data_IF_258545734420
#
_entry.id   IF_258545734420
#
_cell.length_a   1.000
_cell.length_b   1.000
_cell.length_c   1.000
_cell.angle_alpha   90.00
_cell.angle_beta   90.00
_cell.angle_gamma   90.00
#
_symmetry.space_group_name_H-M   'P 1'
#
loop_
_entity.id
_entity.type
_entity.pdbx_description
1 polymer ?
#
# COMPACT_ATOMS: atom_id res chain seq x y z
N UNK A 1 -4.08 9.57 -23.92
CA UNK A 1 -3.79 8.21 -23.42
C UNK A 1 -2.63 8.28 -22.45
N UNK A 2 -2.78 7.40 -21.08
CA UNK A 2 -1.60 7.49 -20.34
C UNK A 2 -0.97 6.78 -20.28
N UNK A 3 0.23 6.99 -20.47
CA UNK A 3 1.95 6.11 -20.82
C UNK A 3 2.12 5.98 -19.08
N UNK A 4 1.85 4.55 -18.57
CA UNK A 4 1.92 3.72 -17.42
C UNK A 4 3.10 3.59 -17.01
N UNK A 5 4.68 3.48 -16.30
CA UNK A 5 5.13 2.65 -15.92
C UNK A 5 5.07 2.17 -14.55
N UNK A 6 4.48 0.60 -14.77
CA UNK A 6 4.14 -0.70 -13.41
C UNK A 6 5.36 -0.82 -12.89
N UNK A 7 6.01 -0.74 -11.35
CA UNK A 7 6.55 -1.03 -10.65
C UNK A 7 6.42 -2.31 -10.06
N UNK A 8 6.57 -3.67 -10.19
CA UNK A 8 6.00 -4.57 -9.58
C UNK A 8 5.02 -5.40 -10.30
N UNK A 9 5.33 -5.93 -11.35
CA UNK A 9 3.65 -5.81 -12.64
C UNK A 9 3.81 -7.56 -12.27
N UNK A 10 4.22 -8.30 -11.78
CA UNK A 10 4.23 -9.63 -11.71
C UNK A 10 3.35 -10.02 -10.40
N UNK A 11 3.47 -9.04 -9.24
CA UNK A 11 2.29 -9.04 -7.91
C UNK A 11 1.02 -8.67 -8.50
N UNK A 12 0.44 -9.26 -7.29
CA UNK A 12 -0.89 -9.33 -6.92
C UNK A 12 -1.80 -7.76 -7.78
N UNK A 13 -1.10 -6.40 -6.87
CA UNK A 13 -1.20 -5.74 -7.59
C UNK A 13 -1.32 -5.23 -9.03
N UNK A 14 -0.04 -5.69 -9.37
CA UNK A 14 0.49 -5.72 -10.83
C UNK A 14 -0.40 -6.50 -11.89
N UNK A 15 -0.64 -7.45 -11.56
CA UNK A 15 -1.35 -8.28 -12.39
C UNK A 15 -3.05 -7.70 -12.43
N UNK A 16 -3.66 -6.94 -11.50
CA UNK A 16 -4.74 -6.35 -11.19
C UNK A 16 -4.25 -4.89 -12.75
N UNK A 17 -3.12 -4.22 -12.38
CA UNK A 17 -3.09 -3.22 -12.93
C UNK A 17 -2.89 -3.85 -14.57
N UNK A 18 -1.82 -4.55 -14.82
CA UNK A 18 -2.18 -5.48 -16.76
C UNK A 18 -3.62 -5.77 -17.14
N UNK A 19 -4.73 -6.12 -15.87
CA UNK A 19 -6.23 -6.21 -16.25
C UNK A 19 -6.39 -4.67 -16.72
N UNK A 20 -6.59 -3.66 -15.78
CA UNK A 20 -7.04 -3.01 -15.79
C UNK A 20 -6.68 -1.95 -17.29
N UNK A 21 -5.49 -2.10 -17.74
CA UNK A 21 -5.03 -1.80 -18.83
C UNK A 21 -5.47 -2.93 -19.91
N UNK A 22 -5.47 -3.43 -19.66
CA UNK A 22 -6.28 -4.99 -21.19
C UNK A 22 -7.80 -4.41 -21.27
N UNK A 23 -8.75 -4.05 -20.04
CA UNK A 23 -9.74 -3.23 -20.00
C UNK A 23 -10.23 -1.76 -20.93
N UNK A 24 -9.00 -1.12 -20.94
CA UNK A 24 -9.30 0.24 -21.11
C UNK A 24 -7.67 0.25 -22.52
N UNK A 25 -7.50 0.15 -23.32
CA UNK A 25 -6.58 -0.43 -24.10
C UNK A 25 -6.63 1.59 -24.87
N UNK A 26 -7.60 2.14 -24.87
CA UNK A 26 -7.42 3.11 -25.87
C UNK A 26 -7.20 4.56 -24.51
N UNK A 27 -6.75 3.77 -23.35
CA UNK A 27 -6.89 4.98 -22.13
C UNK A 27 -5.42 5.07 -21.68
N UNK A 28 -5.06 3.91 -21.88
CA UNK A 28 -3.65 3.86 -20.54
C UNK A 28 -3.19 2.43 -21.12
N UNK A 29 -1.63 2.92 -21.23
CA UNK A 29 -0.72 1.78 -22.10
C UNK A 29 0.52 1.67 -21.20
N UNK A 30 0.89 0.86 -21.00
CA UNK A 30 1.88 0.38 -20.35
C UNK A 30 3.21 0.15 -21.44
N UNK A 31 4.22 0.81 -20.67
CA UNK A 31 5.41 1.86 -21.83
C UNK A 31 6.72 1.06 -20.92
N UNK A 32 6.49 1.00 -19.25
CA UNK A 32 7.70 0.31 -18.59
C UNK A 32 7.46 -1.02 -17.48
N UNK A 33 7.65 -1.92 -17.50
CA UNK A 33 7.30 -3.14 -16.74
C UNK A 33 8.97 -3.34 -15.99
N UNK A 34 8.35 -3.67 -14.26
CA UNK A 34 9.40 -4.28 -13.84
C UNK A 34 8.97 -5.69 -13.00
N UNK A 35 9.65 -6.38 -12.87
CA UNK A 35 9.11 -7.15 -11.69
C UNK A 35 10.44 -7.57 -10.78
N UNK A 36 9.76 -8.73 -9.88
CA UNK A 36 10.92 -9.15 -8.85
C UNK A 36 11.94 -10.07 -9.31
N UNK A 37 11.42 -11.24 -9.47
CA UNK A 37 12.13 -13.00 -9.76
C UNK A 37 11.07 -13.35 -10.96
N UNK A 38 9.95 -12.99 -11.05
CA UNK A 38 9.06 -13.94 -12.52
C UNK A 38 9.70 -13.54 -13.37
N UNK A 39 10.18 -14.19 -13.90
CA UNK A 39 10.53 -14.20 -15.46
C UNK A 39 9.44 -14.66 -16.41
N UNK A 40 9.14 -15.21 -16.37
CA UNK A 40 8.45 -16.02 -17.37
C UNK A 40 6.63 -15.46 -17.58
N UNK A 41 6.01 -14.33 -15.89
CA UNK A 41 4.91 -13.74 -16.47
C UNK A 41 5.22 -12.50 -16.79
N UNK A 42 6.72 -12.04 -16.90
CA UNK A 42 7.07 -11.12 -17.13
C UNK A 42 7.09 -10.69 -18.78
N UNK A 43 7.75 -11.92 -19.51
CA UNK A 43 7.67 -11.98 -21.10
C UNK A 43 6.46 -12.17 -21.29
N UNK A 44 5.47 -12.69 -20.53
CA UNK A 44 4.35 -12.92 -21.33
C UNK A 44 3.62 -11.15 -21.39
N UNK A 45 3.40 -10.75 -20.23
CA UNK A 45 3.35 -9.22 -20.18
C UNK A 45 4.04 -8.18 -20.99
N UNK A 46 5.34 -8.13 -21.67
CA UNK A 46 6.22 -7.53 -22.38
C UNK A 46 5.84 -7.94 -23.99
N UNK A 47 5.38 -9.58 -24.34
CA UNK A 47 5.07 -9.72 -25.44
C UNK A 47 3.71 -9.10 -25.95
N UNK A 48 2.71 -9.39 -25.11
CA UNK A 48 1.26 -8.47 -24.90
C UNK A 48 1.33 -6.48 -24.93
N UNK A 49 1.96 -6.17 -24.20
CA UNK A 49 2.36 -4.84 -23.76
C UNK A 49 2.99 -3.81 -24.87
N UNK A 50 4.23 -4.72 -25.21
CA UNK A 50 5.19 -4.19 -26.56
C UNK A 50 5.68 -2.83 -25.75
N UNK A 51 5.91 -3.02 -24.35
CA UNK A 51 6.96 -1.79 -23.64
C UNK A 51 8.07 -1.69 -23.96
N UNK A 52 8.29 -0.31 -23.99
CA UNK A 52 9.66 0.58 -24.16
C UNK A 52 10.93 -0.29 -23.19
N UNK A 53 10.53 -0.45 -22.24
CA UNK A 53 11.55 -1.07 -21.19
C UNK A 53 10.58 -1.88 -20.64
N UNK A 54 11.53 -3.01 -19.85
CA UNK A 54 11.25 -3.84 -18.52
C UNK A 54 12.96 -3.45 -17.65
N UNK A 55 12.52 -3.78 -16.57
CA UNK A 55 13.50 -3.92 -15.62
C UNK A 55 12.83 -5.40 -14.90
N UNK A 56 13.90 -6.26 -14.56
CA UNK A 56 14.27 -7.75 -13.16
C UNK A 56 14.80 -7.38 -12.38
N UNK A 57 14.79 -7.84 -10.85
CA UNK A 57 15.68 -7.18 -9.53
C UNK A 57 17.48 -8.14 -10.09
N UNK A 58 17.21 -9.46 -10.53
CA UNK A 58 18.44 -10.12 -10.59
C UNK A 58 19.28 -9.51 -12.34
N UNK A 59 20.11 -9.33 -11.87
CA UNK A 59 21.19 -8.90 -13.30
C UNK A 59 21.22 -10.21 -13.97
N UNK A 60 21.54 -11.28 -13.33
CA UNK A 60 21.48 -13.27 -14.45
C UNK A 60 20.47 -13.15 -15.08
N UNK A 61 18.99 -13.02 -14.86
CA UNK A 61 17.78 -12.95 -14.85
C UNK A 61 17.37 -11.88 -16.40
N UNK A 62 18.12 -10.60 -16.22
CA UNK A 62 18.48 -10.04 -17.12
C UNK A 62 18.52 -9.91 -18.90
N UNK A 63 19.97 -10.66 -18.56
CA UNK A 63 20.62 -11.32 -19.41
C UNK A 63 19.79 -12.49 -20.03
N UNK A 64 19.00 -13.07 -19.65
CA UNK A 64 18.29 -14.23 -20.26
C UNK A 64 16.91 -13.78 -21.08
N UNK A 65 16.30 -12.58 -20.28
CA UNK A 65 15.55 -11.46 -20.90
C UNK A 65 16.10 -11.19 -22.07
N UNK A 66 17.33 -10.60 -22.37
CA UNK A 66 17.98 -10.18 -22.84
C UNK A 66 18.27 -10.96 -24.58
N UNK A 67 18.79 -12.23 -24.14
CA UNK A 67 18.66 -13.39 -25.06
C UNK A 67 17.05 -13.84 -25.68
N UNK A 68 16.25 -13.94 -25.08
CA UNK A 68 15.00 -14.07 -25.62
C UNK A 68 14.04 -12.99 -26.54
N UNK A 69 14.54 -11.87 -25.58
CA UNK A 69 13.62 -10.32 -26.45
C UNK A 69 14.51 -9.22 -27.30
N UNK A 70 15.89 -10.29 -27.41
CA UNK A 70 16.67 -9.27 -28.26
C UNK A 70 16.65 -7.26 -28.17
N UNK A 71 16.80 -6.73 -29.48
CA UNK A 71 17.28 -5.32 -28.80
C UNK A 71 15.70 -4.55 -29.12
N UNK A 72 14.43 -5.36 -29.09
CA UNK A 72 13.34 -4.84 -29.70
C UNK A 72 12.97 -4.20 -28.32
N UNK A 73 13.67 -4.41 -26.88
CA UNK A 73 13.16 -3.96 -25.59
C UNK A 73 14.25 -3.36 -25.20
N UNK A 74 14.08 -2.30 -24.11
CA UNK A 74 15.52 -2.12 -23.06
C UNK A 74 15.55 -2.58 -22.12
N UNK A 75 16.35 -3.25 -21.50
CA UNK A 75 16.48 -4.08 -20.66
C UNK A 75 17.66 -3.42 -19.05
N UNK A 76 16.92 -3.44 -17.89
CA UNK A 76 17.67 -2.90 -17.24
C UNK A 76 17.66 -3.95 -15.83
N UNK A 77 17.84 -3.68 -15.04
CA UNK A 77 18.08 -4.59 -13.62
C UNK A 77 18.47 -4.06 -12.23
N UNK A 78 18.14 -4.62 -11.15
CA UNK A 78 18.46 -3.52 -9.89
C UNK A 78 17.59 -3.07 -9.47
N UNK A 79 18.23 -1.85 -8.68
CA UNK A 79 18.08 -0.24 -8.01
C UNK A 79 17.73 0.92 -9.15
N UNK A 80 18.97 0.64 -9.50
CA UNK A 80 19.23 1.29 -11.03
C UNK A 80 18.31 1.59 -12.08
N UNK A 81 17.90 0.12 -12.35
CA UNK A 81 16.78 -0.47 -13.34
C UNK A 81 15.13 0.11 -12.93
N UNK A 82 15.18 0.48 -11.95
CA UNK A 82 13.48 0.67 -11.16
C UNK A 82 13.70 2.17 -11.07
N UNK A 83 14.82 2.92 -10.99
CA UNK A 83 15.03 4.30 -11.11
C UNK A 83 14.98 4.67 -12.51
N UNK A 84 15.56 4.07 -13.69
CA UNK A 84 15.52 4.39 -14.70
C UNK A 84 13.91 4.26 -15.56
N UNK A 85 13.41 3.13 -15.18
CA UNK A 85 11.93 3.22 -15.56
C UNK A 85 11.31 4.23 -15.02
N UNK A 86 11.08 4.55 -13.64
CA UNK A 86 10.42 5.81 -12.93
C UNK A 86 10.47 6.99 -13.41
N UNK A 87 12.03 7.31 -14.29
CA UNK A 87 12.27 8.54 -14.84
C UNK A 87 12.01 8.51 -16.39
N UNK A 88 11.50 7.54 -17.16
CA UNK A 88 11.21 7.40 -18.51
C UNK A 88 10.77 8.69 -18.97
N UNK A 89 11.13 10.04 -19.98
CA UNK A 89 10.11 10.89 -20.09
C UNK A 89 9.19 11.09 -20.91
N UNK A 90 8.80 9.66 -21.46
CA UNK A 90 7.27 9.36 -22.46
C UNK A 90 6.18 8.98 -21.10
N UNK A 91 6.54 8.67 -19.59
CA UNK A 91 5.75 8.09 -18.76
C UNK A 91 5.27 9.58 -18.25
N UNK A 92 3.75 8.91 -18.07
CA UNK A 92 2.93 10.56 -17.23
C UNK A 92 2.77 10.26 -16.15
N UNK A 93 2.46 8.41 -15.96
CA UNK A 93 2.56 8.01 -14.37
C UNK A 93 2.99 6.95 -13.66
N UNK A 94 3.79 6.92 -12.73
CA UNK A 94 4.65 5.56 -12.16
C UNK A 94 3.77 5.23 -11.24
N UNK A 95 3.27 3.81 -11.51
CA UNK A 95 2.34 2.70 -10.55
C UNK A 95 3.20 2.15 -9.51
N UNK A 96 3.37 2.23 -8.26
CA UNK A 96 4.42 1.51 -7.32
C UNK A 96 3.50 0.57 -6.70
N UNK A 97 4.05 -0.65 -7.03
CA UNK A 97 3.31 -1.63 -6.70
C UNK A 97 4.57 -2.72 -5.94
N UNK A 98 5.37 -2.58 -5.60
CA UNK A 98 6.56 -3.20 -4.91
C UNK A 98 6.52 -3.53 -3.66
N UNK A 99 6.20 -4.93 -2.77
CA UNK A 99 6.34 -4.96 -1.97
C UNK A 99 7.25 -4.27 -0.27
N UNK A 100 7.04 -3.45 0.18
CA UNK A 100 8.04 -3.08 1.21
C UNK A 100 8.68 -1.74 0.69
N UNK A 101 9.89 -1.54 1.32
CA UNK A 101 10.12 -0.15 1.28
C UNK A 101 10.96 0.03 -0.36
N UNK A 102 11.39 -0.95 -0.96
CA UNK A 102 12.30 -1.01 -2.38
C UNK A 102 11.73 0.04 -3.11
N UNK A 103 10.40 0.20 -2.97
CA UNK A 103 9.53 1.14 -3.92
C UNK A 103 9.75 2.82 -3.22
N UNK A 104 10.71 3.27 -2.80
CA UNK A 104 10.78 4.68 -1.98
C UNK A 104 11.65 5.46 -3.20
N UNK A 105 13.14 4.82 -3.21
CA UNK A 105 13.73 5.51 -4.00
C UNK A 105 13.22 5.75 -5.67
N UNK A 106 12.56 4.82 -6.08
CA UNK A 106 12.18 5.11 -7.63
C UNK A 106 10.65 5.97 -7.52
N UNK A 107 10.42 6.45 -6.48
CA UNK A 107 9.06 7.00 -6.29
C UNK A 107 9.97 8.26 -6.03
N UNK A 108 10.75 8.51 -4.93
CA UNK A 108 11.58 9.86 -5.24
C UNK A 108 11.68 10.43 -6.58
N UNK A 109 12.51 9.59 -6.87
CA UNK A 109 13.34 9.72 -8.76
C UNK A 109 11.68 9.75 -9.44
N UNK A 110 10.75 9.36 -9.80
CA UNK A 110 9.85 9.82 -10.57
C UNK A 110 8.94 11.34 -9.92
N UNK A 111 8.75 11.59 -8.43
CA UNK A 111 8.63 12.64 -8.27
C UNK A 111 9.19 13.46 -9.13
N UNK A 112 10.65 14.02 -8.94
CA UNK A 112 11.76 14.42 -9.11
C UNK A 112 11.78 14.93 -10.70
N UNK A 113 11.36 13.87 -11.43
CA UNK A 113 11.37 13.27 -12.85
C UNK A 113 9.65 13.99 -13.66
N UNK A 114 9.34 14.95 -12.57
CA UNK A 114 7.22 15.59 -12.77
C UNK A 114 6.61 14.57 -13.05
N UNK A 115 6.73 13.24 -12.73
CA UNK A 115 5.81 12.51 -12.90
C UNK A 115 4.89 12.10 -11.89
N UNK A 116 3.47 11.99 -12.02
CA UNK A 116 2.82 11.61 -11.02
C UNK A 116 2.99 10.08 -10.39
N UNK A 117 2.74 10.04 -9.36
CA UNK A 117 2.46 8.72 -8.68
C UNK A 117 1.47 7.92 -8.06
N UNK A 118 1.35 6.88 -8.73
CA UNK A 118 0.15 6.21 -8.08
C UNK A 118 0.91 4.87 -6.98
N UNK A 119 0.50 5.07 -5.60
CA UNK A 119 1.01 4.42 -4.79
C UNK A 119 0.36 3.18 -4.08
N UNK A 120 0.45 1.89 -4.40
CA UNK A 120 -0.21 0.84 -3.75
C UNK A 120 0.43 0.03 -2.82
N UNK A 121 1.81 0.39 -2.37
CA UNK A 121 2.54 -0.16 -1.05
C UNK A 121 2.69 1.64 -0.21
N UNK A 122 1.59 1.11 0.94
CA UNK A 122 1.72 1.61 2.40
C UNK A 122 2.80 2.41 2.90
N UNK A 123 3.78 1.35 3.02
CA UNK A 123 5.02 1.06 3.84
C UNK A 123 5.87 2.43 3.05
N UNK A 124 5.75 2.74 1.77
CA UNK A 124 6.59 3.97 0.98
C UNK A 124 6.22 5.10 2.32
N UNK A 125 4.78 5.36 2.65
CA UNK A 125 3.91 6.67 3.08
C UNK A 125 4.28 6.93 4.64
N UNK A 126 4.16 5.65 5.04
CA UNK A 126 4.13 5.28 6.55
C UNK A 126 6.01 5.15 7.12
N UNK A 127 7.02 4.99 6.12
CA UNK A 127 8.08 5.41 6.30
C UNK A 127 8.61 6.75 6.15
N UNK A 128 8.40 7.49 5.20
CA UNK A 128 8.57 8.45 4.54
C UNK A 128 8.11 10.14 4.13
N UNK A 129 6.72 9.54 3.88
CA UNK A 129 5.46 10.24 4.17
C UNK A 129 5.57 11.70 4.12
N UNK A 130 6.38 12.19 5.11
CA UNK A 130 6.87 13.63 5.26
C UNK A 130 7.65 14.22 4.05
N UNK A 131 8.47 13.52 3.47
CA UNK A 131 9.54 13.22 1.93
C UNK A 131 8.98 13.30 1.26
N UNK A 132 7.85 12.25 0.63
CA UNK A 132 7.87 11.77 -0.45
C UNK A 132 6.23 13.04 -0.73
N UNK A 133 5.56 13.36 0.38
CA UNK A 133 4.49 14.27 0.43
C UNK A 133 5.35 15.76 -0.19
N UNK A 134 6.24 16.21 0.64
CA UNK A 134 7.18 17.26 0.66
C UNK A 134 7.60 17.54 -1.12
N UNK A 135 8.42 16.34 -1.12
CA UNK A 135 8.87 16.64 -2.58
C UNK A 135 7.65 16.63 -3.68
N UNK A 136 6.21 15.99 -3.24
CA UNK A 136 5.36 15.92 -4.63
C UNK A 136 5.09 17.34 -4.77
N UNK A 137 5.03 17.94 -3.57
CA UNK A 137 4.54 19.31 -3.68
C UNK A 137 5.22 20.12 -4.23
N UNK A 138 6.55 20.01 -4.13
CA UNK A 138 7.83 20.90 -4.34
C UNK A 138 7.97 20.95 -6.12
N UNK A 139 7.57 19.10 -6.65
CA UNK A 139 7.34 19.51 -7.42
C UNK A 139 6.10 19.36 -8.79
N UNK A 140 4.88 19.79 -7.86
CA UNK A 140 4.01 20.05 -8.72
C UNK A 140 2.93 18.40 -8.97
N UNK A 141 3.61 17.36 -8.87
CA UNK A 141 2.84 15.91 -8.57
C UNK A 141 2.01 15.78 -8.10
N UNK A 142 1.42 15.05 -8.47
CA UNK A 142 0.13 14.35 -7.61
C UNK A 142 0.37 12.87 -6.96
N UNK A 143 0.30 12.42 -5.81
CA UNK A 143 0.50 11.21 -5.35
C UNK A 143 -1.26 10.54 -5.38
N UNK A 144 -1.35 9.51 -6.40
CA UNK A 144 -2.58 8.84 -6.03
C UNK A 144 -2.62 7.35 -5.27
N UNK A 145 -3.42 7.38 -4.39
CA UNK A 145 -3.85 5.87 -3.64
C UNK A 145 -4.72 4.88 -4.65
N UNK A 146 -3.60 4.31 -4.56
CA UNK A 146 -3.88 2.71 -4.53
C UNK A 146 -4.80 1.78 -3.65
N UNK A 147 -4.34 1.88 -2.84
CA UNK A 147 -5.11 1.24 -1.69
C UNK A 147 -6.92 1.23 -1.50
N UNK A 148 -7.28 0.20 -1.14
CA UNK A 148 -8.81 0.58 -1.77
C UNK A 148 -9.43 1.67 -0.75
N UNK A 149 -8.98 1.64 0.87
CA UNK A 149 -9.61 2.69 1.81
C UNK A 149 -9.49 4.07 1.46
N UNK A 150 -7.89 3.99 0.74
CA UNK A 150 -7.23 5.06 0.97
C UNK A 150 -7.90 5.92 -0.93
N UNK A 151 -8.42 5.07 -1.68
CA UNK A 151 -8.67 5.35 -2.62
C UNK A 151 -10.59 5.65 -2.51
N UNK A 152 -11.29 5.24 -1.55
CA UNK A 152 -12.14 5.40 -1.10
C UNK A 152 -12.26 6.90 -0.71
N UNK A 153 -11.59 6.78 0.70
CA UNK A 153 -11.57 8.67 0.70
C UNK A 153 -11.31 9.47 -0.47
N UNK A 154 -10.43 8.95 -0.88
CA UNK A 154 -9.62 10.54 -2.37
C UNK A 154 -11.11 10.49 -3.31
N UNK A 155 -12.18 9.63 -3.02
CA UNK A 155 -13.31 9.63 -3.84
C UNK A 155 -14.39 10.24 -3.17
N UNK A 156 -14.38 10.61 -1.77
CA UNK A 156 -15.48 10.96 -0.46
C UNK A 156 -14.96 12.38 -0.79
N UNK A 157 -13.90 12.38 -0.93
CA UNK A 157 -13.39 14.38 -0.27
C UNK A 157 -13.31 14.88 -1.72
N UNK A 158 -13.62 14.36 -3.22
CA UNK A 158 -13.84 14.74 -4.36
C UNK A 158 -13.03 16.62 -4.27
N UNK A 159 -11.72 16.78 -4.34
CA UNK A 159 -10.92 17.73 -4.20
C UNK A 159 -11.56 18.90 -2.71
N UNK A 160 -12.55 18.54 -1.93
CA UNK A 160 -13.21 19.38 -1.18
C UNK A 160 -11.36 19.70 0.30
N UNK A 161 -11.30 20.84 0.85
CA UNK A 161 -10.06 21.26 1.25
C UNK A 161 -10.57 20.05 2.55
N UNK A 162 -9.29 19.79 3.18
CA UNK A 162 -9.08 19.19 4.81
C UNK A 162 -9.66 19.88 6.04
N UNK A 163 -10.00 21.39 5.87
CA UNK A 163 -10.49 22.06 7.09
C UNK A 163 -12.28 21.74 7.36
N UNK A 164 -13.11 21.45 5.56
CA UNK A 164 -13.92 20.84 5.58
C UNK A 164 -14.18 19.34 6.58
N UNK A 165 -13.16 19.10 6.80
CA UNK A 165 -12.98 17.34 7.11
C UNK A 165 -13.04 16.86 8.63
N UNK A 166 -13.98 17.07 8.98
CA UNK A 166 -13.98 16.45 10.74
C UNK A 166 -13.15 14.77 10.99
N UNK A 167 -13.55 13.80 10.41
CA UNK A 167 -13.27 13.38 10.51
C UNK A 167 -12.86 11.69 8.68
N UNK A 168 -11.81 11.06 9.50
CA UNK A 168 -11.85 9.70 8.63
C UNK A 168 -11.66 8.48 8.99
N UNK A 169 -12.97 7.98 8.46
CA UNK A 169 -13.21 6.66 9.04
C UNK A 169 -12.83 5.63 7.84
N UNK A 170 -11.37 5.00 8.54
CA UNK A 170 -10.94 3.96 7.91
C UNK A 170 -11.60 2.12 8.07
N UNK A 171 -12.31 1.67 7.24
CA UNK A 171 -12.94 0.41 7.26
C UNK A 171 -12.10 -1.02 7.46
N UNK A 172 -12.13 -1.37 8.22
CA UNK A 172 -11.46 -2.83 8.68
C UNK A 172 -12.33 -4.35 8.55
N UNK A 173 -12.07 -5.23 7.53
CA UNK A 173 -12.51 -6.61 7.47
C UNK A 173 -12.73 -7.10 9.30
N UNK A 174 -11.93 -6.83 10.08
CA UNK A 174 -11.73 -7.34 11.01
C UNK A 174 -10.70 -8.39 11.59
N UNK A 175 -10.26 -9.05 10.22
CA UNK A 175 -9.65 -10.22 9.79
C UNK A 175 -9.77 -11.44 10.80
N UNK A 176 -9.47 -12.73 10.48
CA UNK A 176 -10.05 -13.88 10.75
C UNK A 176 -10.50 -13.97 12.27
N UNK A 177 -9.84 -13.21 13.60
CA UNK A 177 -9.81 -13.29 14.76
C UNK A 177 -10.91 -12.20 15.27
N UNK A 178 -11.67 -11.84 14.43
CA UNK A 178 -12.45 -10.66 15.61
C UNK A 178 -13.28 -10.70 16.12
N UNK A 179 -13.60 -12.58 16.63
CA UNK A 179 -14.79 -12.86 17.10
C UNK A 179 -14.04 -13.94 18.13
N UNK A 180 -12.80 -14.41 18.03
CA UNK A 180 -11.79 -15.19 19.21
C UNK A 180 -11.72 -14.27 19.89
N UNK A 181 -11.77 -15.08 21.20
CA UNK A 181 -11.63 -14.65 22.73
C UNK A 181 -10.03 -14.20 22.64
N UNK A 182 -9.94 -13.07 23.65
CA UNK A 182 -8.77 -12.90 24.29
C UNK A 182 -7.45 -14.23 24.58
N UNK A 183 -8.39 -14.79 25.24
CA UNK A 183 -7.58 -16.40 25.87
C UNK A 183 -7.23 -16.68 24.91
N UNK A 184 -8.02 -17.30 23.62
CA UNK A 184 -7.28 -18.07 22.63
C UNK A 184 -5.70 -17.87 21.58
N UNK A 185 -5.89 -16.36 21.71
CA UNK A 185 -4.51 -15.45 21.00
C UNK A 185 -3.34 -16.29 21.09
N UNK A 186 -2.85 -16.89 22.14
CA UNK A 186 -1.82 -17.82 22.56
C UNK A 186 -1.55 -18.84 21.77
N UNK A 187 -2.61 -19.57 21.23
CA UNK A 187 -2.48 -20.68 20.96
C UNK A 187 -2.76 -20.41 19.18
N UNK A 188 -3.48 -19.43 18.79
CA UNK A 188 -3.25 -19.39 16.68
C UNK A 188 -1.58 -19.17 16.20
N UNK A 189 -1.89 -20.16 15.17
CA UNK A 189 -1.12 -20.45 14.34
C UNK A 189 -1.07 -19.61 13.07
N UNK A 190 0.26 -20.05 12.12
CA UNK A 190 0.35 -19.31 11.24
C UNK A 190 -0.57 -19.53 10.14
N UNK A 191 -0.69 -20.95 10.36
CA UNK A 191 -2.22 -21.48 9.14
C UNK A 191 -3.57 -20.78 9.18
N UNK A 192 -3.85 -20.55 10.64
CA UNK A 192 -5.23 -19.71 11.09
C UNK A 192 -5.02 -18.23 10.35
N UNK A 193 -4.02 -17.76 10.60
CA UNK A 193 -4.07 -16.56 10.50
C UNK A 193 -3.96 -16.04 8.91
N UNK A 194 -3.38 -17.00 8.36
CA UNK A 194 -2.96 -16.74 6.82
C UNK A 194 -4.79 -17.13 6.24
N UNK A 195 -5.69 -17.25 6.84
CA UNK A 195 -6.90 -17.21 6.11
C UNK A 195 -8.34 -16.21 6.65
N UNK A 196 -7.76 -15.48 5.95
CA UNK A 196 -8.56 -14.03 5.12
C UNK A 196 -10.06 -14.58 4.96
N UNK A 197 -10.83 -13.49 5.46
CA UNK A 197 -12.68 -13.73 5.87
C UNK A 197 -12.67 -13.76 4.52
N UNK A 198 -12.33 -12.29 3.96
CA UNK A 198 -13.14 -11.86 2.55
C UNK A 198 -11.79 -11.64 1.38
N UNK A 199 -10.88 -11.43 1.30
CA UNK A 199 -9.70 -11.64 0.48
C UNK A 199 -8.52 -12.24 -0.06
N UNK A 200 -7.86 -12.67 -1.04
CA UNK A 200 -6.82 -13.48 -1.80
C UNK A 200 -5.77 -12.40 -1.31
N UNK A 201 -4.97 -12.40 -0.49
CA UNK A 201 -3.41 -11.51 -0.92
C UNK A 201 -2.21 -12.49 -0.57
N UNK A 202 -1.44 -11.17 -0.29
CA UNK A 202 0.10 -11.95 -0.24
C UNK A 202 0.20 -11.99 1.37
N UNK A 203 1.49 -12.89 1.78
CA UNK A 203 0.95 -13.93 3.54
C UNK A 203 1.69 -12.62 4.09
N UNK A 204 2.33 -11.58 4.03
CA UNK A 204 2.83 -10.41 5.14
C UNK A 204 1.26 -9.54 5.09
N UNK A 205 0.55 -9.01 4.04
CA UNK A 205 -0.76 -8.47 4.15
C UNK A 205 -1.55 -9.61 4.75
N UNK A 206 -1.66 -10.50 5.01
CA UNK A 206 -3.07 -11.60 5.34
C UNK A 206 -2.53 -11.08 6.83
N UNK A 207 -1.26 -11.51 7.21
CA UNK A 207 -1.05 -11.78 8.86
C UNK A 207 -1.13 -10.00 9.47
N UNK A 208 -0.84 -8.98 8.68
CA UNK A 208 -0.86 -7.78 8.98
C UNK A 208 -3.12 -7.35 9.23
N UNK A 209 -3.41 -7.80 8.26
CA UNK A 209 -5.01 -7.91 8.61
C UNK A 209 -5.84 -8.65 9.55
N UNK A 210 -5.08 -9.69 10.28
CA UNK A 210 -5.49 -10.82 11.52
C UNK A 210 -4.93 -9.95 12.51
N UNK A 211 -3.60 -9.41 12.31
CA UNK A 211 -3.21 -8.37 14.12
C UNK A 211 -3.66 -7.02 13.93
N UNK A 212 -4.76 -6.42 12.94
CA UNK A 212 -5.16 -5.48 12.30
C UNK A 212 -3.64 -4.35 12.43
N UNK A 213 -2.60 -5.15 11.97
CA UNK A 213 -1.31 -3.79 11.55
C UNK A 213 -1.87 -3.41 10.08
N UNK A 214 -2.25 -4.00 9.02
CA UNK A 214 -2.57 -3.32 7.95
C UNK A 214 -3.40 -2.07 8.27
N UNK A 215 -4.76 -2.28 9.21
CA UNK A 215 -5.16 -0.88 9.30
C UNK A 215 -4.05 -0.21 10.05
N UNK A 216 -3.71 -0.43 10.92
CA UNK A 216 -2.45 0.93 11.68
C UNK A 216 -1.21 1.58 10.68
N UNK A 217 -1.04 0.76 9.73
CA UNK A 217 -0.25 1.39 8.72
C UNK A 217 -0.97 2.37 7.92
N UNK A 218 -1.97 1.87 7.61
CA UNK A 218 -3.34 2.83 6.46
C UNK A 218 -3.74 3.88 7.74
N UNK A 219 -3.59 4.19 8.79
CA UNK A 219 -3.81 5.00 9.33
C UNK A 219 -2.69 6.36 9.47
N UNK A 220 -1.39 5.75 9.24
CA UNK A 220 -0.09 6.84 8.85
C UNK A 220 -0.68 7.18 7.73
N UNK A 221 -0.54 6.34 6.58
CA UNK A 221 -0.89 6.36 5.40
C UNK A 221 -1.99 7.80 4.76
N UNK A 222 -2.81 7.41 5.64
CA UNK A 222 -3.90 8.34 5.32
C UNK A 222 -3.73 9.91 6.11
N UNK A 223 -3.08 10.13 7.27
CA UNK A 223 -2.24 11.26 7.49
C UNK A 223 -1.09 11.82 6.55
N UNK A 224 -0.53 11.08 5.85
CA UNK A 224 0.32 11.82 4.79
C UNK A 224 -0.85 12.11 3.41
N UNK A 225 -1.32 11.48 2.75
CA UNK A 225 -1.85 11.56 1.70
C UNK A 225 -3.02 12.34 2.09
N UNK A 226 -3.53 12.72 2.79
CA UNK A 226 -5.12 13.67 2.98
C UNK A 226 -4.23 15.04 3.84
N UNK A 227 -2.95 14.96 4.10
CA UNK A 227 -2.53 16.24 4.97
C UNK A 227 -3.70 16.28 5.90
N UNK A 228 -4.09 15.59 6.96
CA UNK A 228 -4.67 15.49 8.46
C UNK A 228 -4.37 14.89 9.04
N UNK A 229 -4.38 15.58 10.44
CA UNK A 229 -3.96 14.87 12.26
C UNK A 229 -4.38 13.99 12.52
N UNK A 230 -3.40 12.97 13.08
CA UNK A 230 -3.51 11.16 13.52
C UNK A 230 -5.08 11.65 14.29
N UNK A 231 -5.20 12.33 15.23
CA UNK A 231 -6.31 12.44 16.15
C UNK A 231 -7.71 12.42 15.00
N UNK A 232 -7.64 12.55 14.05
CA UNK A 232 -8.57 12.64 12.77
C UNK A 232 -9.23 11.42 12.29
N UNK A 233 -8.14 10.92 11.90
CA UNK A 233 -8.03 9.04 11.76
C UNK A 233 -8.31 8.32 12.13
N UNK A 234 -9.39 7.35 12.17
CA UNK A 234 -10.01 6.53 12.88
C UNK A 234 -10.61 5.48 12.34
N UNK A 235 -10.61 4.30 12.68
CA UNK A 235 -10.89 2.87 12.03
C UNK A 235 -12.53 2.27 13.28
N UNK A 236 -13.27 1.77 12.19
CA UNK A 236 -13.93 0.84 12.23
C UNK A 236 -13.90 -0.33 11.44
N UNK A 237 -14.74 -1.26 12.29
CA UNK A 237 -14.53 -3.01 11.33
C UNK A 237 -15.97 -2.74 10.75
N UNK A 238 -16.11 -3.37 9.47
CA UNK A 238 -16.88 -3.59 8.82
C UNK A 238 -16.16 -5.13 7.54
N UNK A 239 -17.03 -6.16 8.93
CA UNK A 239 -16.60 -7.06 8.00
C UNK A 239 -17.07 -7.72 6.26
N UNK A 240 -18.39 -6.85 5.83
CA UNK A 240 -18.44 -7.36 4.51
C UNK A 240 -17.47 -6.55 3.40
N UNK A 241 -16.63 -5.44 4.14
CA UNK A 241 -15.91 -4.98 2.91
C UNK A 241 -16.45 -4.48 2.07
N UNK A 242 -17.64 -3.93 1.87
CA UNK A 242 -18.41 -3.15 0.82
C UNK A 242 -18.17 -1.64 1.19
N UNK A 243 -18.82 -0.62 2.09
CA UNK A 243 -17.85 0.13 2.26
C UNK A 243 -16.44 -0.25 2.66
N UNK A 244 -15.60 0.93 1.85
CA UNK A 244 -14.61 0.64 1.77
C UNK A 244 -14.13 1.88 2.49
N UNK A 245 -14.49 3.06 2.69
CA UNK A 245 -14.13 4.31 4.04
C UNK A 245 -14.97 5.51 3.70
N UNK A 246 -14.45 6.24 4.49
CA UNK A 246 -15.98 7.32 5.25
C UNK A 246 -14.98 8.51 5.42
N UNK A 247 -15.87 9.66 5.21
CA UNK A 247 -15.55 10.75 5.57
C UNK A 247 -16.39 11.52 6.28
N UNK A 248 -16.27 12.18 7.44
CA UNK A 248 -17.15 12.34 8.00
C UNK A 248 -16.70 14.22 8.34
N UNK A 249 -17.90 14.99 7.37
CA UNK A 249 -17.80 16.23 7.69
C UNK A 249 -17.62 16.95 8.94
N UNK A 250 -17.67 18.72 8.57
CA UNK A 250 -17.83 19.37 9.96
C UNK A 250 -18.94 19.68 10.26
N UNK A 251 -19.79 19.50 8.83
CA UNK A 251 -21.60 19.77 9.33
C UNK A 251 -22.29 18.48 9.29
N UNK A 252 -21.47 17.27 9.96
CA UNK A 252 -22.00 16.30 10.70
C UNK A 252 -22.61 15.35 9.37
N UNK A 253 -22.31 15.84 8.03
CA UNK A 253 -22.85 14.86 7.10
C UNK A 253 -21.58 13.70 6.70
N UNK A 254 -21.83 12.37 6.40
CA UNK A 254 -21.11 11.28 6.16
C UNK A 254 -20.96 10.90 4.27
N UNK A 255 -19.91 10.96 3.74
CA UNK A 255 -19.91 10.14 2.41
C UNK A 255 -19.33 9.34 2.53
N UNK A 256 -19.46 8.30 2.06
CA UNK A 256 -19.04 6.49 1.81
C UNK A 256 -18.84 5.78 0.68
N UNK A 257 -17.50 5.18 0.14
CA UNK A 257 -17.61 4.68 -1.05
C UNK A 257 -17.76 2.85 -1.18
N UNK A 258 -18.84 2.51 -1.80
CA UNK A 258 -19.12 1.23 -1.71
C UNK A 258 -18.76 0.66 -2.90
N UNK A 259 -18.40 -0.80 -2.99
CA UNK A 259 -18.17 -1.41 -4.06
C UNK A 259 -18.01 -3.32 -3.26
N UNK A 260 -18.51 -3.88 -4.66
CA UNK A 260 -18.07 -5.71 -4.12
C UNK A 260 -16.29 -5.04 -4.33
N UNK A 261 -15.80 -6.14 -3.61
CA UNK A 261 -14.17 -6.12 -3.13
C UNK A 261 -13.56 -6.49 -4.54
N UNK A 262 -12.84 -5.54 -5.29
CA UNK A 262 -12.00 -5.81 -6.64
C UNK A 262 -11.29 -4.80 -6.35
N UNK A 263 -9.76 -5.09 -6.32
CA UNK A 263 -8.28 -4.09 -6.64
C UNK A 263 -8.64 -3.26 -7.87
N UNK A 264 -8.98 -3.98 -9.36
CA UNK A 264 -9.39 -3.27 -10.47
C UNK A 264 -9.81 -1.59 -10.01
N UNK A 265 -11.09 -1.67 -9.30
CA UNK A 265 -11.74 0.11 -9.28
C UNK A 265 -10.66 0.61 -8.78
N UNK A 266 -9.89 0.69 -7.66
CA UNK A 266 -9.04 1.69 -7.32
C UNK A 266 -7.71 1.95 -8.00
N UNK A 267 -7.14 1.08 -8.64
CA UNK A 267 -6.35 0.74 -9.51
C UNK A 267 -6.83 1.64 -10.97
N UNK A 268 -8.09 1.40 -11.70
CA UNK A 268 -8.67 2.26 -12.78
C UNK A 268 -8.83 3.59 -11.97
N UNK A 269 -9.15 3.90 -11.07
CA UNK A 269 -9.62 5.34 -10.54
C UNK A 269 -8.05 6.36 -10.45
N UNK A 270 -7.09 5.31 -10.25
CA UNK A 270 -5.96 6.44 -10.04
C UNK A 270 -5.05 6.35 -11.47
N UNK A 271 -5.53 5.48 -12.03
CA UNK A 271 -5.19 5.82 -13.85
C UNK A 271 -5.58 6.89 -14.82
N UNK A 272 -7.09 6.34 -14.48
CA UNK A 272 -7.78 7.64 -15.05
C UNK A 272 -8.14 9.07 -14.60
N UNK A 273 -7.93 9.00 -13.42
CA UNK A 273 -8.44 10.60 -12.94
C UNK A 273 -7.32 11.55 -13.27
N UNK A 274 -8.74 12.48 -13.69
CA UNK A 274 -9.80 12.96 -12.83
C UNK A 274 -10.86 12.40 -13.45
N UNK A 275 -10.86 11.35 -14.33
CA UNK A 275 -12.46 10.99 -15.18
C UNK A 275 -12.07 9.55 -14.79
N UNK A 276 -13.58 8.84 -14.92
CA UNK A 276 -14.55 7.76 -14.01
C UNK A 276 -14.54 7.04 -15.46
N UNK A 277 -13.35 5.84 -15.63
CA UNK A 277 -13.76 5.16 -17.34
C UNK A 277 -14.82 3.99 -17.10
N UNK A 278 -15.53 3.82 -17.71
CA UNK A 278 -16.70 2.95 -18.03
C UNK A 278 -15.72 1.38 -17.46
N UNK A 279 -16.66 0.73 -16.30
CA UNK A 279 -16.17 -0.47 -16.21
C UNK A 279 -17.07 -1.56 -16.00
N UNK A 280 -17.40 -2.50 -16.70
CA UNK A 280 -18.18 -3.78 -16.19
C UNK A 280 -17.90 -4.81 -15.03
N UNK A 281 -16.71 -4.75 -14.78
CA UNK A 281 -15.51 -5.58 -13.46
C UNK A 281 -16.62 -5.77 -12.42
N UNK A 282 -16.58 -4.42 -11.60
CA UNK A 282 -17.43 -3.94 -10.15
C UNK A 282 -18.36 -3.92 -10.91
N UNK A 283 -19.13 -4.55 -10.35
CA UNK A 283 -21.46 -4.32 -10.38
C UNK A 283 -21.54 -4.58 -8.77
N UNK A 284 -22.02 -3.69 -7.76
CA UNK A 284 -22.59 -3.43 -6.88
C UNK A 284 -24.17 -3.79 -6.63
N UNK A 285 -24.42 -5.20 -6.13
CA UNK A 285 -26.23 -4.75 -5.55
C UNK A 285 -26.55 -4.72 -4.60
N UNK A 286 -26.93 -3.56 -3.84
CA UNK A 286 -27.48 -3.72 -2.63
C UNK A 286 -28.62 -4.18 -2.37
N UNK A 287 -29.87 -4.62 -3.21
CA UNK A 287 -30.30 -5.60 -2.48
C UNK A 287 -30.26 -6.75 -2.19
N UNK A 288 -29.12 -7.36 -2.99
CA UNK A 288 -28.49 -8.75 -2.53
C UNK A 288 -27.08 -8.69 -1.29
N UNK A 289 -26.94 -7.63 -1.06
CA UNK A 289 -25.70 -7.58 0.12
C UNK A 289 -27.13 -7.28 1.33
N UNK A 290 -28.18 -6.81 1.13
CA UNK A 290 -29.11 -6.37 2.60
C UNK A 290 -28.77 -5.50 3.38
N UNK A 291 -27.69 -6.04 4.51
CA UNK A 291 -27.74 -4.96 5.59
C UNK A 291 -25.76 -4.70 5.91
N UNK A 292 -25.29 -3.61 6.30
CA UNK A 292 -24.18 -3.44 6.79
C UNK A 292 -24.06 -3.47 8.22
N UNK A 293 -22.96 -3.91 8.65
CA UNK A 293 -22.94 -3.92 9.80
C UNK A 293 -21.46 -3.19 10.22
N UNK A 294 -21.46 -2.44 11.53
CA UNK A 294 -19.97 -1.65 11.69
C UNK A 294 -20.17 -2.18 13.07
N UNK A 295 -18.65 -1.98 14.11
CA UNK A 295 -18.35 -2.55 14.92
C UNK A 295 -16.78 -1.71 15.25
N UNK A 296 -16.91 -1.03 16.39
CA UNK A 296 -15.98 -0.54 17.28
C UNK A 296 -14.50 -1.65 16.85
N UNK A 297 -13.38 -1.30 17.06
CA UNK A 297 -12.15 -2.44 16.72
C UNK A 297 -11.87 -2.36 18.42
N UNK A 298 -11.36 -3.83 19.11
CA UNK A 298 -10.90 -3.74 19.86
C UNK A 298 -9.83 -3.62 20.66
N UNK A 299 -9.30 -2.36 20.68
CA UNK A 299 -7.67 -1.93 20.95
C UNK A 299 -7.09 -2.82 22.32
N UNK A 300 -7.62 -3.35 23.05
CA UNK A 300 -7.03 -4.62 23.50
C UNK A 300 -7.03 -5.74 23.41
N UNK A 301 -7.58 -6.28 22.36
CA UNK A 301 -6.98 -7.45 21.26
C UNK A 301 -6.17 -7.30 20.40
N UNK A 302 -6.30 -6.00 19.78
CA UNK A 302 -5.64 -5.69 18.89
C UNK A 302 -4.84 -3.94 18.59
N UNK A 303 -3.64 -4.38 19.84
CA UNK A 303 -2.72 -2.91 20.26
C UNK A 303 -2.35 -2.29 19.40
N UNK A 304 -2.23 -3.21 18.13
CA UNK A 304 -1.54 -2.75 16.40
C UNK A 304 -2.39 -1.20 15.98
N UNK A 305 -3.38 -0.75 16.46
CA UNK A 305 -3.75 0.59 16.03
C UNK A 305 -3.59 1.56 17.55
N UNK A 306 -3.51 1.11 18.90
CA UNK A 306 -3.02 2.38 19.50
C UNK A 306 -1.50 2.49 19.07
N UNK A 307 -0.37 1.32 18.52
CA UNK A 307 0.93 1.78 18.55
C UNK A 307 1.15 2.53 17.16
N UNK A 308 0.22 2.45 16.16
CA UNK A 308 0.28 3.16 15.31
C UNK A 308 0.03 4.63 15.45
N UNK A 309 -1.16 4.66 16.03
CA UNK A 309 -1.70 6.59 16.55
C UNK A 309 -0.59 6.86 17.23
N UNK A 310 0.00 6.36 18.03
CA UNK A 310 1.32 6.75 18.69
C UNK A 310 2.80 7.31 17.68
N UNK A 311 2.40 6.24 17.14
CA UNK A 311 3.85 6.27 15.80
C UNK A 311 3.42 7.86 15.00
N UNK A 312 2.41 7.88 14.83
CA UNK A 312 1.74 8.85 13.71
C UNK A 312 1.64 9.99 14.38
N UNK A 313 1.86 9.98 15.77
CA UNK A 313 1.42 11.48 15.92
C UNK A 313 2.99 11.96 16.77
N UNK A 314 3.90 11.17 17.16
CA UNK A 314 5.42 11.15 17.19
C UNK A 314 5.89 11.72 16.10
N UNK A 315 5.12 10.70 14.64
CA UNK A 315 6.32 11.59 14.05
C UNK A 315 7.59 10.97 13.78
N UNK A 316 8.71 11.96 12.81
CA UNK A 316 9.95 11.40 12.77
C UNK A 316 10.05 9.87 12.41
N UNK A 317 10.84 9.32 12.92
CA UNK A 317 12.04 8.43 12.93
C UNK A 317 10.95 7.16 13.18
N UNK A 318 9.78 7.50 14.41
CA UNK A 318 9.07 6.35 14.60
C UNK A 318 8.15 5.39 13.89
N UNK A 319 7.36 5.87 12.44
CA UNK A 319 6.65 5.27 12.00
C UNK A 319 7.66 4.21 11.20
N UNK A 320 9.01 4.38 10.88
CA UNK A 320 9.58 3.90 10.08
C UNK A 320 9.88 2.95 10.79
N UNK A 321 10.25 2.99 12.39
CA UNK A 321 10.60 1.84 13.31
C UNK A 321 9.27 0.93 13.21
N UNK A 322 8.43 1.55 13.26
CA UNK A 322 6.79 0.71 13.66
C UNK A 322 7.18 -0.48 12.26
N UNK A 323 7.08 0.40 11.52
CA UNK A 323 7.14 -0.71 9.93
C UNK A 323 7.66 -1.86 10.16
N UNK A 324 9.45 -1.43 10.01
CA UNK A 324 10.08 -2.36 10.30
C UNK A 324 10.83 -3.39 11.09
N UNK A 325 9.60 -2.81 12.55
CA UNK A 325 9.62 -3.97 13.22
C UNK A 325 8.33 -5.36 13.03
N UNK A 326 7.31 -4.12 12.71
CA UNK A 326 6.52 -5.40 12.31
C UNK A 326 7.08 -6.59 11.04
N UNK A 327 7.27 -5.98 10.18
CA UNK A 327 7.80 -6.81 9.33
C UNK A 327 8.72 -8.31 9.51
N UNK A 328 9.61 -7.75 10.57
CA UNK A 328 10.54 -8.40 11.43
C UNK A 328 9.78 -9.46 11.79
N UNK A 329 9.03 -9.03 12.63
CA UNK A 329 7.98 -9.74 13.57
C UNK A 329 7.20 -10.51 13.04
N UNK A 330 6.44 -10.43 11.63
CA UNK A 330 5.48 -11.19 10.85
C UNK A 330 6.54 -12.24 10.25
N UNK A 331 7.59 -12.01 9.74
CA UNK A 331 8.09 -12.93 9.00
C UNK A 331 8.79 -13.98 10.34
N UNK A 332 9.27 -13.52 11.36
CA UNK A 332 9.63 -14.49 12.79
C UNK A 332 8.53 -15.35 13.00
N UNK A 333 7.14 -14.58 13.27
CA UNK A 333 5.76 -16.09 13.31
C UNK A 333 5.39 -16.36 12.44
N UNK A 334 5.65 -16.28 10.63
CA UNK A 334 5.80 -17.02 9.74
C UNK A 334 6.74 -17.98 10.01
N UNK A 335 7.76 -18.17 10.20
CA UNK A 335 8.90 -18.73 10.70
C UNK A 335 8.90 -19.72 11.87
N UNK A 336 7.39 -19.70 13.02
CA UNK A 336 7.37 -20.22 13.68
C UNK A 336 8.18 -19.99 15.15
N UNK A 337 9.19 -19.08 14.70
CA UNK A 337 10.02 -18.19 15.79
C UNK A 337 9.80 -17.24 16.64
N UNK A 338 8.25 -17.05 16.57
CA UNK A 338 7.01 -15.88 17.30
C UNK A 338 6.08 -16.50 17.29
N UNK A 339 5.46 -16.34 18.51
CA UNK A 339 4.03 -16.20 18.32
C UNK A 339 2.73 -15.33 18.19
N UNK A 340 2.10 -15.42 17.88
CA UNK A 340 0.95 -14.69 17.47
C UNK A 340 0.72 -12.85 18.39
N UNK A 341 1.09 -13.17 19.60
CA UNK A 341 1.16 -12.10 20.77
C UNK A 341 2.20 -11.53 20.70
N UNK A 342 3.59 -12.05 20.34
CA UNK A 342 4.98 -11.80 19.87
C UNK A 342 5.15 -10.92 18.87
N UNK A 343 3.75 -10.98 18.22
CA UNK A 343 4.52 -9.61 16.84
C UNK A 343 3.99 -8.68 17.09
N UNK A 344 2.93 -7.88 17.82
CA UNK A 344 2.55 -6.54 18.79
C UNK A 344 3.42 -6.08 19.70
N UNK A 345 4.20 -7.70 20.43
CA UNK A 345 5.40 -7.11 21.56
C UNK A 345 6.22 -6.59 21.08
N UNK A 346 7.20 -7.66 20.31
CA UNK A 346 7.91 -7.36 19.59
C UNK A 346 8.11 -5.70 19.03
N UNK A 347 6.95 -5.34 18.16
CA UNK A 347 6.84 -3.49 17.80
C UNK A 347 6.71 -3.06 19.06
N UNK A 348 6.29 -3.12 19.91
CA UNK A 348 6.32 -2.14 21.19
C UNK A 348 7.66 -2.11 21.86
N UNK A 349 8.36 -3.14 21.96
CA UNK A 349 9.82 -3.30 22.54
C UNK A 349 10.53 -2.29 21.84
N UNK A 350 10.67 -2.42 20.43
CA UNK A 350 11.51 -1.89 19.71
C UNK A 350 11.03 -0.51 18.95
N UNK A 351 9.78 0.08 19.28
CA UNK A 351 9.31 1.59 19.02
C UNK A 351 9.66 2.11 20.56
N UNK A 352 9.51 1.25 21.81
CA UNK A 352 9.91 2.04 23.54
C UNK A 352 11.36 1.92 23.34
N UNK A 353 12.48 1.51 22.66
CA UNK A 353 13.72 0.94 22.99
C UNK A 353 14.62 2.34 21.67
N UNK A 354 13.65 3.02 20.68
CA UNK A 354 13.80 4.12 19.02
C UNK A 354 14.19 5.49 20.51
N UNK A 355 15.10 6.20 19.58
CA UNK A 355 15.45 7.27 20.18
C UNK A 355 15.07 8.08 19.06
N UNK A 356 14.37 8.67 18.85
CA UNK A 356 13.23 9.28 17.75
C UNK A 356 13.64 10.49 17.27
N UNK A 357 14.03 10.65 15.87
CA UNK A 357 14.62 12.15 15.54
C UNK A 357 13.67 12.97 14.82
N UNK A 358 13.57 13.97 15.43
CA UNK A 358 12.50 14.75 14.33
C UNK A 358 12.47 15.18 13.65
N UNK A 359 12.01 15.27 12.64
CA UNK A 359 12.04 16.05 10.93
C UNK A 359 13.29 14.82 10.51
N UNK A 360 13.59 14.01 10.26
CA UNK A 360 14.68 13.26 9.91
C UNK A 360 15.11 13.59 8.14
N UNK A 361 16.14 13.40 7.80
CA UNK A 361 16.49 13.35 6.63
C UNK A 361 16.47 11.69 6.17
N UNK A 362 16.28 11.71 4.69
CA UNK A 362 15.98 9.95 3.96
C UNK A 362 16.76 8.90 4.69
N UNK A 363 18.12 10.05 4.69
CA UNK A 363 19.31 8.90 5.51
C UNK A 363 19.24 8.07 6.98
N UNK A 364 18.60 9.45 7.64
CA UNK A 364 18.22 8.76 8.94
C UNK A 364 17.11 8.07 9.35
N UNK A 365 16.32 7.72 7.92
CA UNK A 365 14.33 7.32 8.18
C UNK A 365 15.74 5.60 7.94
N UNK A 366 16.38 5.87 6.88
CA UNK A 366 16.68 4.39 6.44
C UNK A 366 17.84 4.07 7.88
N UNK A 367 18.46 4.78 8.15
CA UNK A 367 19.01 4.16 9.13
C UNK A 367 18.75 4.02 10.42
N UNK A 368 17.34 4.44 10.80
CA UNK A 368 16.37 3.93 11.90
C UNK A 368 15.13 2.88 11.61
N UNK A 369 15.17 2.60 10.28
CA UNK A 369 14.64 0.92 9.49
C UNK A 369 15.52 -0.18 9.86
N UNK A 370 17.02 0.44 9.57
CA UNK A 370 18.15 -0.71 9.24
C UNK A 370 18.10 -1.07 10.89
N UNK A 371 18.09 -0.43 11.59
CA UNK A 371 18.52 -0.32 13.20
C UNK A 371 16.68 -1.25 13.71
N UNK A 372 15.52 -0.68 13.27
CA UNK A 372 14.63 -1.45 14.07
C UNK A 372 14.66 -2.73 13.69
N UNK A 373 15.14 -3.22 12.57
CA UNK A 373 15.50 -4.59 11.78
C UNK A 373 15.99 -5.34 12.47
N UNK A 374 16.95 -4.91 13.07
CA UNK A 374 18.30 -5.59 13.85
C UNK A 374 17.63 -5.71 14.96
N UNK A 375 17.02 -4.50 15.90
CA UNK A 375 16.48 -4.84 17.18
C UNK A 375 15.09 -5.70 17.36
N UNK A 376 14.24 -5.39 16.63
CA UNK A 376 12.99 -6.42 16.64
C UNK A 376 13.71 -8.04 16.08
N UNK A 377 14.66 -8.34 15.31
CA UNK A 377 15.21 -9.49 15.29
C UNK A 377 15.68 -10.67 17.07
N UNK A 378 16.24 -9.62 17.52
CA UNK A 378 16.13 -9.71 19.23
C UNK A 378 15.53 -10.43 20.30
#
# INVERSE_FOLDING_TARGET
MKNVVLLGCTGSIGTSTVKVADDLPDQIRLIGLAAGNNVELLLEQTRKHKPAAVSISDSAKAKELQNVLGATVQIYSGNDGLVKLATMPEADIVLIAIVGTAGLQPALAAIRAGKDIAIASKEILVMAGETVMGEARKYGVRVLAVDSEHSAIFQCLDGKPSDSVRKLWLTASGGPFRKTPKADFAGITVEQALKHPSWVMGRKITIDSATLFNKALEMIEARWLFDIEMARVDVVVHPQSVVHSMVEYVDGSMIAQLSTPDMCLPIQYALTYPERAKSDRVQTSLAKLGSLTFEDPDAERFPALTLARRAGEVGGTLPAVLNAANEVAVEAFVNRKLSFLGITEAVRRTMDAHKVVAHPTLEQILEADAWARKAAGN
#
